data_IF_657831161393
#
_entry.id   IF_657831161393
#
_cell.length_a   1.000
_cell.length_b   1.000
_cell.length_c   1.000
_cell.angle_alpha   90.00
_cell.angle_beta   90.00
_cell.angle_gamma   90.00
#
_symmetry.space_group_name_H-M   'P 1'
#
loop_
_entity.id
_entity.type
_entity.pdbx_description
1 polymer ?
#
# COMPACT_ATOMS: atom_id res chain seq x y z
N UNK A 1 -17.28 -22.81 -1.30
CA UNK A 1 -16.59 -22.48 -2.14
C UNK A 1 -16.92 -21.31 -3.16
N UNK A 2 -16.56 -19.77 -2.45
CA UNK A 2 -17.19 -18.96 -3.18
C UNK A 2 -16.10 -18.24 -4.15
N UNK A 3 -16.06 -18.29 -5.59
CA UNK A 3 -14.76 -18.02 -5.94
C UNK A 3 -14.86 -16.39 -6.23
N UNK A 4 -15.95 -15.71 -6.59
CA UNK A 4 -16.06 -14.46 -6.17
C UNK A 4 -14.99 -13.61 -5.43
N UNK A 5 -14.64 -14.23 -3.89
CA UNK A 5 -13.63 -13.91 -3.24
C UNK A 5 -12.43 -13.44 -3.84
N UNK A 6 -12.14 -14.25 -4.84
CA UNK A 6 -10.99 -14.03 -5.50
C UNK A 6 -11.06 -13.61 -6.82
N UNK A 7 -11.62 -13.00 -7.00
CA UNK A 7 -11.62 -12.06 -8.81
C UNK A 7 -10.97 -10.52 -8.70
N UNK A 8 -10.09 -10.66 -9.20
CA UNK A 8 -9.17 -9.64 -9.06
C UNK A 8 -9.74 -8.29 -9.60
N UNK A 9 -9.49 -7.05 -8.68
CA UNK A 9 -9.89 -5.83 -8.92
C UNK A 9 -8.33 -4.78 -9.01
N UNK A 10 -8.80 -3.87 -9.32
CA UNK A 10 -7.90 -2.85 -9.15
C UNK A 10 -8.01 -2.01 -8.12
N UNK A 11 -6.92 -1.48 -7.35
CA UNK A 11 -6.55 -1.14 -6.33
C UNK A 11 -5.83 0.38 -6.32
N UNK A 12 -6.36 1.33 -6.41
CA UNK A 12 -5.54 2.90 -5.99
C UNK A 12 -4.65 3.36 -4.94
N UNK A 13 -3.75 2.49 -4.97
CA UNK A 13 -2.76 2.96 -3.77
C UNK A 13 -2.86 3.93 -2.92
N UNK A 14 -2.93 5.20 -3.62
CA UNK A 14 -3.30 6.39 -3.53
C UNK A 14 -4.60 6.52 -3.88
N UNK A 15 -5.60 6.61 -2.53
CA UNK A 15 -7.03 7.33 -3.15
C UNK A 15 -7.07 8.05 -3.95
N UNK A 16 -7.82 8.18 -4.57
CA UNK A 16 -8.46 9.25 -6.15
C UNK A 16 -8.89 10.16 -5.12
N UNK A 17 -9.75 10.11 -4.30
CA UNK A 17 -10.15 11.37 -3.24
C UNK A 17 -8.95 11.98 -2.15
N UNK A 18 -7.93 11.05 -2.77
CA UNK A 18 -6.58 11.97 -2.17
C UNK A 18 -5.53 12.52 -3.45
N UNK A 19 -6.30 12.56 -3.98
CA UNK A 19 -5.66 13.00 -5.56
C UNK A 19 -4.44 11.71 -6.30
N UNK A 20 -4.94 10.61 -5.93
CA UNK A 20 -4.51 9.25 -6.83
C UNK A 20 -4.65 9.27 -8.86
N UNK A 21 -3.87 8.71 -8.62
CA UNK A 21 -3.94 8.57 -10.07
C UNK A 21 -4.08 7.64 -10.53
N UNK A 22 -4.73 6.83 -12.01
CA UNK A 22 -4.19 5.51 -12.73
C UNK A 22 -3.01 4.89 -12.96
N UNK A 23 -2.05 5.78 -12.82
CA UNK A 23 -0.44 5.48 -12.96
C UNK A 23 -0.64 4.41 -12.83
N UNK A 24 0.33 3.93 -13.65
CA UNK A 24 0.75 2.17 -12.68
C UNK A 24 1.21 1.82 -11.77
N UNK A 25 2.12 2.75 -10.99
CA UNK A 25 2.78 2.52 -9.90
C UNK A 25 1.73 2.86 -8.73
N UNK A 26 0.92 3.77 -9.28
CA UNK A 26 -0.17 3.18 -8.06
C UNK A 26 -1.25 2.56 -7.86
N UNK A 27 -1.37 1.26 -9.05
CA UNK A 27 -2.04 0.65 -9.65
C UNK A 27 -1.59 -1.04 -8.78
N UNK A 28 -2.44 -1.46 -7.34
CA UNK A 28 -2.33 -3.11 -7.46
C UNK A 28 -3.70 -3.64 -8.15
N UNK A 29 -3.17 -4.81 -8.63
CA UNK A 29 -4.13 -5.76 -8.63
C UNK A 29 -4.18 -6.72 -7.02
N UNK A 30 -5.47 -7.00 -6.62
CA UNK A 30 -6.16 -7.61 -5.54
C UNK A 30 -6.81 -7.85 -5.75
N UNK A 31 -7.03 -9.74 -4.89
CA UNK A 31 -8.30 -10.09 -4.87
C UNK A 31 -9.37 -9.45 -4.15
N UNK A 32 -11.01 -9.44 -4.90
CA UNK A 32 -11.94 -8.62 -4.12
C UNK A 32 -12.20 -8.45 -2.76
N UNK A 33 -12.35 -9.59 -1.97
CA UNK A 33 -12.63 -9.65 -1.17
C UNK A 33 -11.51 -9.01 -0.02
N UNK A 34 -9.81 -9.13 -0.59
CA UNK A 34 -9.08 -8.29 0.60
C UNK A 34 -8.74 -6.82 -0.03
N UNK A 35 -9.75 -6.55 -1.40
CA UNK A 35 -9.75 -5.11 -1.10
C UNK A 35 -10.78 -4.66 -0.47
N UNK A 36 -11.86 -5.23 -0.94
CA UNK A 36 -13.02 -4.95 0.03
C UNK A 36 -12.60 -4.68 1.70
N UNK A 37 -11.98 -5.77 2.39
CA UNK A 37 -11.14 -5.70 3.71
C UNK A 37 -10.21 -4.34 3.70
N UNK A 38 -9.79 -4.37 3.01
CA UNK A 38 -8.85 -2.93 2.93
C UNK A 38 -9.70 -1.55 3.19
N UNK A 39 -10.57 -1.77 2.55
CA UNK A 39 -11.44 -0.11 2.48
C UNK A 39 -12.17 -0.55 3.84
N UNK A 40 -12.90 -1.46 4.12
CA UNK A 40 -13.55 -1.34 5.42
C UNK A 40 -12.38 -0.49 6.65
N UNK A 41 -11.22 -1.36 6.61
CA UNK A 41 -10.35 -1.31 7.83
C UNK A 41 -9.59 0.18 7.73
N UNK A 42 -9.22 0.40 6.71
CA UNK A 42 -8.90 1.79 6.04
C UNK A 42 -9.13 3.16 5.88
N UNK A 43 -10.65 2.82 4.97
CA UNK A 43 -11.40 3.63 4.22
C UNK A 43 -10.02 4.78 3.04
N UNK A 44 -10.38 5.95 3.02
CA UNK A 44 -9.15 6.66 2.46
C UNK A 44 -9.04 7.53 3.35
N UNK A 45 -7.40 6.69 4.02
CA UNK A 45 -6.85 7.53 5.06
C UNK A 45 -5.16 7.24 4.07
N UNK A 46 -4.49 8.62 4.80
CA UNK A 46 -3.23 8.77 4.46
C UNK A 46 -2.30 7.27 4.54
N UNK A 47 -1.32 7.34 3.81
CA UNK A 47 -0.60 6.85 5.09
C UNK A 47 0.31 6.99 6.12
N UNK A 48 -0.02 7.83 6.71
CA UNK A 48 0.57 8.52 8.13
C UNK A 48 -1.08 8.43 9.28
N UNK A 49 -1.91 8.26 8.10
CA UNK A 49 -3.03 8.22 9.16
C UNK A 49 -3.43 6.45 9.54
N UNK A 50 -2.89 5.63 8.39
CA UNK A 50 -2.76 4.64 8.56
C UNK A 50 -1.51 3.78 9.29
N UNK A 51 -0.23 4.32 9.17
CA UNK A 51 0.14 4.08 10.56
C UNK A 51 -0.08 4.30 11.94
N UNK A 52 -0.46 5.33 11.87
CA UNK A 52 -1.49 5.40 13.66
C UNK A 52 -2.00 4.82 13.91
N UNK A 53 -3.35 4.50 12.83
CA UNK A 53 -3.84 3.48 12.98
C UNK A 53 -3.93 2.12 13.26
N UNK A 54 -2.99 1.70 12.66
CA UNK A 54 -1.95 0.60 12.82
C UNK A 54 -1.54 0.44 14.48
N UNK A 55 -0.48 1.29 14.69
CA UNK A 55 0.03 1.24 16.00
C UNK A 55 -1.30 1.15 16.98
N UNK A 56 -1.94 1.94 17.11
CA UNK A 56 -2.81 2.43 17.72
C UNK A 56 -3.65 0.88 18.01
N UNK A 57 -4.19 0.57 17.28
CA UNK A 57 -5.16 -0.75 16.87
C UNK A 57 -5.03 -2.05 16.78
N UNK A 58 -4.57 -1.95 15.58
CA UNK A 58 -3.86 -3.27 15.38
C UNK A 58 -2.57 -4.04 16.04
N UNK A 59 -1.71 -3.48 16.27
CA UNK A 59 -0.31 -3.59 16.19
C UNK A 59 0.16 -4.52 17.61
N UNK A 60 1.24 -5.15 17.84
CA UNK A 60 1.83 -5.19 18.85
C UNK A 60 2.25 -4.15 19.50
N UNK A 61 1.66 -3.62 20.74
CA UNK A 61 1.75 -2.81 21.32
C UNK A 61 4.16 -2.12 21.70
N UNK A 62 4.30 -3.44 21.78
CA UNK A 62 6.17 -3.32 21.61
C UNK A 62 6.68 -3.43 20.68
N UNK A 63 5.61 -2.65 19.41
CA UNK A 63 6.29 -2.73 18.11
C UNK A 63 5.85 -1.37 17.42
N UNK A 64 6.00 -0.91 16.47
CA UNK A 64 5.66 0.31 15.92
C UNK A 64 5.91 0.60 14.47
N UNK A 65 4.84 0.27 13.52
CA UNK A 65 4.99 1.15 11.90
C UNK A 65 5.61 2.58 12.01
N UNK A 66 6.64 2.93 11.39
CA UNK A 66 6.95 4.34 11.12
C UNK A 66 6.50 4.74 9.51
N UNK A 67 5.62 5.81 9.48
CA UNK A 67 5.59 5.59 8.38
C UNK A 67 6.69 6.84 7.62
N UNK A 68 7.40 6.60 6.54
CA UNK A 68 8.22 7.73 6.06
C UNK A 68 7.45 7.76 4.57
N UNK A 69 7.94 9.16 3.71
CA UNK A 69 8.17 9.12 2.19
C UNK A 69 9.21 8.52 1.82
N UNK A 70 9.05 7.77 0.80
CA UNK A 70 9.63 6.68 0.18
C UNK A 70 11.08 7.93 -1.01
N UNK A 71 12.30 7.55 -0.67
CA UNK A 71 13.11 8.96 -1.24
C UNK A 71 13.17 8.76 -2.77
N UNK A 72 12.30 9.57 -3.16
CA UNK A 72 12.99 9.57 -4.82
C UNK A 72 14.16 9.27 -5.43
N UNK A 73 14.09 8.05 -6.67
CA UNK A 73 15.13 7.84 -6.81
C UNK A 73 15.82 9.11 -8.24
N UNK A 74 16.55 8.86 -8.39
CA UNK A 74 17.38 9.58 -10.02
C UNK A 74 17.14 8.27 -11.02
N UNK A 75 16.99 9.12 -12.35
CA UNK A 75 16.35 7.86 -13.27
C UNK A 75 17.71 7.25 -13.34
N UNK A 76 18.65 6.65 -12.69
CA UNK A 76 19.98 6.01 -13.17
C UNK A 76 19.97 4.10 -13.49
N UNK A 77 20.03 3.73 -14.30
CA UNK A 77 19.51 2.20 -14.80
C UNK A 77 21.34 1.66 -13.75
N UNK A 78 21.92 2.14 -13.21
CA UNK A 78 22.58 1.01 -12.73
C UNK A 78 22.06 1.40 -11.36
N UNK A 79 21.48 2.01 -10.15
CA UNK A 79 20.55 2.04 -9.25
C UNK A 79 19.80 0.77 -8.97
N UNK A 80 19.68 -0.20 -10.30
CA UNK A 80 18.61 -1.31 -10.12
C UNK A 80 19.31 -2.27 -9.47
N UNK A 81 20.41 -1.89 -9.90
CA UNK A 81 21.38 -3.23 -10.10
C UNK A 81 22.05 -3.73 -8.23
N UNK A 82 21.16 -3.18 -7.44
CA UNK A 82 21.41 -3.69 -6.25
C UNK A 82 21.27 -4.34 -5.73
N UNK A 83 21.46 -4.57 -6.07
CA UNK A 83 21.35 -5.08 -5.27
C UNK A 83 21.54 -5.65 -4.27
N UNK A 84 21.58 -5.67 -4.63
CA UNK A 84 21.38 -6.24 -4.51
C UNK A 84 21.11 -6.36 -3.65
N UNK A 85 21.22 -6.80 -3.16
CA UNK A 85 22.10 -6.67 -2.84
C UNK A 85 21.55 -6.33 -1.93
N UNK A 86 21.66 -6.44 -1.78
CA UNK A 86 21.33 -6.26 -1.40
C UNK A 86 20.91 -6.24 -1.17
N UNK A 87 20.71 -5.95 -0.46
CA UNK A 87 20.27 -5.57 -0.69
C UNK A 87 20.05 -6.23 -0.18
#
# INVERSE_FOLDING_TARGET
MNHKDSNPTVHHRKCKSLGGTSERRNISIVPDVKHTAWHIVFENRTPEMIAKYINAVWLDPDYEFICVPRKKKPADPNQTVLPLGFS
#
